data_IF_595831611532
#
_entry.id   IF_595831611532
#
_cell.length_a   1.000
_cell.length_b   1.000
_cell.length_c   1.000
_cell.angle_alpha   90.00
_cell.angle_beta   90.00
_cell.angle_gamma   90.00
#
_symmetry.space_group_name_H-M   'P 1'
#
loop_
_entity.id
_entity.type
_entity.pdbx_description
1 polymer ?
#
# COMPACT_ATOMS: atom_id res chain seq x y z
N UNK A 1 -21.25 -2.26 -19.10
CA UNK A 1 -21.18 -3.48 -18.30
C UNK A 1 -21.03 -2.63 -16.87
N UNK A 2 -22.06 -1.92 -15.97
CA UNK A 2 -21.66 -1.72 -14.55
C UNK A 2 -21.45 -2.58 -13.83
N UNK A 3 -20.00 -2.52 -13.48
CA UNK A 3 -18.90 -2.78 -12.88
C UNK A 3 -19.44 -2.66 -11.35
N UNK A 4 -20.00 -3.43 -11.10
CA UNK A 4 -20.49 -3.79 -9.61
C UNK A 4 -19.50 -3.31 -8.38
N UNK A 5 -18.46 -2.49 -8.55
CA UNK A 5 -17.70 -2.11 -7.99
C UNK A 5 -17.84 -2.00 -6.51
N UNK A 6 -16.78 -2.63 -5.89
CA UNK A 6 -17.08 -3.11 -3.97
C UNK A 6 -17.64 -2.28 -2.99
N UNK A 7 -17.96 -0.77 -3.47
CA UNK A 7 -18.65 0.01 -2.92
C UNK A 7 -19.34 1.03 -3.98
N UNK A 8 -20.33 1.86 -3.34
CA UNK A 8 -20.89 3.18 -3.98
C UNK A 8 -19.67 4.32 -3.99
N UNK A 9 -19.16 4.08 -2.39
CA UNK A 9 -18.42 5.31 -2.03
C UNK A 9 -17.40 5.09 -1.51
N UNK A 10 -16.01 6.08 -0.98
CA UNK A 10 -15.16 5.43 -0.28
C UNK A 10 -15.48 5.17 1.03
N UNK A 11 -16.64 5.97 1.52
CA UNK A 11 -16.76 5.97 2.66
C UNK A 11 -17.62 4.65 3.32
N UNK A 12 -18.70 4.04 2.22
CA UNK A 12 -18.98 2.31 2.60
C UNK A 12 -17.70 1.60 2.13
N UNK A 13 -16.84 1.86 1.85
CA UNK A 13 -15.55 0.99 1.27
C UNK A 13 -15.03 0.47 2.11
N UNK A 14 -15.00 1.31 2.88
CA UNK A 14 -13.99 1.68 4.64
C UNK A 14 -14.52 1.11 4.94
N UNK A 15 -15.73 1.19 5.44
CA UNK A 15 -16.61 0.83 6.87
C UNK A 15 -16.42 -0.95 6.33
N UNK A 16 -16.43 -1.56 5.11
CA UNK A 16 -16.37 -3.01 4.57
C UNK A 16 -14.95 -3.55 4.62
N UNK A 17 -14.13 -2.48 4.76
CA UNK A 17 -12.51 -2.61 5.35
C UNK A 17 -12.64 -3.22 6.24
N UNK A 18 -12.94 -2.37 7.25
CA UNK A 18 -12.98 -2.57 8.69
C UNK A 18 -13.33 -3.86 9.58
N UNK A 19 -14.46 -4.36 9.06
CA UNK A 19 -14.87 -5.47 9.22
C UNK A 19 -14.26 -6.42 8.76
N UNK A 20 -13.25 -6.06 7.91
CA UNK A 20 -12.47 -7.48 7.52
C UNK A 20 -11.35 -7.88 8.48
N UNK A 21 -10.70 -8.95 8.82
CA UNK A 21 -9.60 -9.20 9.64
C UNK A 21 -8.34 -8.50 8.43
N UNK A 22 -7.21 -8.53 9.48
CA UNK A 22 -6.16 -7.94 9.28
C UNK A 22 -5.11 -8.91 7.99
N UNK A 23 -5.02 -10.28 7.66
CA UNK A 23 -4.70 -11.19 7.17
C UNK A 23 -5.01 -10.68 5.66
N UNK A 24 -6.93 -10.51 5.39
CA UNK A 24 -7.06 -10.26 4.45
C UNK A 24 -7.02 -8.83 3.56
N UNK A 25 -7.13 -7.48 4.64
CA UNK A 25 -6.25 -5.91 4.76
C UNK A 25 -4.82 -6.16 3.60
N UNK A 26 -4.27 -7.21 4.52
CA UNK A 26 -2.89 -7.02 4.16
C UNK A 26 -2.84 -7.48 2.92
N UNK A 27 -3.26 -8.96 2.46
CA UNK A 27 -3.02 -9.37 1.06
C UNK A 27 -3.94 -8.44 -0.34
N UNK A 28 -4.67 -7.34 -0.02
CA UNK A 28 -5.66 -6.79 -0.56
C UNK A 28 -4.57 -5.65 -0.83
N UNK A 29 -3.65 -4.86 0.28
CA UNK A 29 -3.04 -3.74 -0.15
C UNK A 29 -1.31 -4.76 -0.73
N UNK A 30 -1.29 -5.65 -0.93
CA UNK A 30 0.00 -6.48 -1.51
C UNK A 30 -0.29 -6.54 -2.55
N UNK A 31 -1.60 -6.86 -3.00
CA UNK A 31 -1.99 -6.53 -4.46
C UNK A 31 -2.09 -5.45 -4.77
N UNK A 32 -2.65 -4.39 -4.44
CA UNK A 32 -2.93 -3.56 -4.71
C UNK A 32 -1.93 -2.66 -5.31
N UNK A 33 -1.28 -2.68 -4.40
CA UNK A 33 0.67 -2.26 -4.91
C UNK A 33 1.21 -3.03 -5.98
N UNK A 34 1.37 -4.03 -5.97
CA UNK A 34 1.62 -4.96 -7.45
C UNK A 34 1.20 -4.58 -8.32
N UNK A 35 -0.58 -4.55 -8.27
CA UNK A 35 -0.96 -3.84 -9.39
C UNK A 35 -0.99 -2.16 -10.19
N UNK A 36 -0.90 -1.54 -8.99
CA UNK A 36 -0.42 -0.13 -9.61
C UNK A 36 1.05 0.31 -9.49
N UNK A 37 1.54 -0.64 -9.49
CA UNK A 37 3.26 -0.90 -9.89
C UNK A 37 3.21 -1.29 -11.12
N UNK A 38 2.62 -2.39 -11.47
CA UNK A 38 2.48 -2.78 -13.33
C UNK A 38 2.15 -1.49 -14.03
N UNK A 39 1.18 -1.01 -13.36
CA UNK A 39 0.30 0.04 -14.21
C UNK A 39 0.63 0.89 -14.67
N UNK A 40 1.31 1.70 -13.61
CA UNK A 40 1.93 3.33 -13.42
C UNK A 40 3.25 3.16 -12.59
N UNK A 41 3.76 2.29 -12.77
CA UNK A 41 5.59 2.19 -12.20
C UNK A 41 5.83 2.16 -10.22
N UNK A 42 6.65 1.83 -10.24
CA UNK A 42 6.52 1.86 -9.01
C UNK A 42 6.90 3.30 -8.10
N UNK A 43 7.15 4.04 -8.43
CA UNK A 43 7.51 5.35 -8.13
C UNK A 43 5.96 5.75 -7.97
N UNK A 44 5.13 5.57 -8.81
CA UNK A 44 3.61 6.10 -8.18
C UNK A 44 3.07 5.30 -7.26
N UNK A 45 3.26 4.15 -7.23
CA UNK A 45 2.96 3.01 -6.42
C UNK A 45 3.41 3.34 -4.68
N UNK A 46 4.34 3.66 -4.86
CA UNK A 46 5.42 4.39 -3.42
C UNK A 46 4.96 5.22 -2.89
N UNK A 47 4.61 6.47 -4.06
CA UNK A 47 4.07 7.84 -3.73
C UNK A 47 2.81 7.41 -3.17
N UNK A 48 1.67 6.99 -3.61
CA UNK A 48 0.76 6.63 -3.02
C UNK A 48 0.00 6.34 -1.82
N UNK A 49 1.14 5.23 -1.89
CA UNK A 49 1.32 4.22 -0.73
C UNK A 49 1.51 5.25 0.88
N UNK A 50 2.63 6.37 0.32
CA UNK A 50 3.34 7.20 1.20
C UNK A 50 2.26 7.81 2.18
N UNK A 51 1.75 8.30 0.99
CA UNK A 51 0.93 9.85 0.74
C UNK A 51 -0.22 9.30 1.61
N UNK A 52 -0.91 7.73 1.51
CA UNK A 52 -1.90 7.35 2.41
C UNK A 52 -2.12 7.04 3.30
N UNK A 53 -0.93 6.33 3.90
CA UNK A 53 -0.23 5.69 4.80
C UNK A 53 0.38 6.89 5.65
N UNK A 54 0.44 8.45 5.41
CA UNK A 54 1.32 9.23 6.37
C UNK A 54 2.52 8.64 6.64
N UNK A 55 3.44 8.33 5.60
CA UNK A 55 4.71 8.11 5.87
C UNK A 55 5.51 8.65 4.80
N UNK A 56 6.59 9.41 5.60
CA UNK A 56 7.69 9.59 4.41
C UNK A 56 8.84 9.07 3.98
N UNK A 57 9.68 9.02 2.84
CA UNK A 57 10.60 8.31 2.51
C UNK A 57 11.15 7.17 3.67
N UNK A 58 11.63 8.26 5.00
CA UNK A 58 12.58 7.46 5.73
C UNK A 58 11.47 6.25 6.98
N UNK A 59 10.20 6.66 6.79
CA UNK A 59 8.72 5.95 7.30
C UNK A 59 8.91 4.36 6.95
N UNK A 60 9.08 4.66 5.38
CA UNK A 60 8.27 3.70 4.08
C UNK A 60 9.57 3.10 4.06
N UNK A 61 11.35 3.40 4.05
CA UNK A 61 11.87 2.53 4.40
C UNK A 61 11.92 1.75 5.58
N UNK A 62 11.94 2.42 6.88
CA UNK A 62 11.93 2.09 7.99
C UNK A 62 10.93 0.70 7.98
N UNK A 63 9.67 1.06 7.40
CA UNK A 63 8.74 0.16 7.26
C UNK A 63 8.88 -1.24 6.42
N UNK A 64 10.11 -0.83 5.01
CA UNK A 64 10.23 -1.88 3.82
C UNK A 64 11.26 -2.96 4.83
N UNK A 65 12.28 -2.38 5.39
CA UNK A 65 13.19 -3.08 6.27
C UNK A 65 12.39 -3.92 7.39
N UNK A 66 11.80 -3.04 8.49
CA UNK A 66 11.43 -4.21 9.16
C UNK A 66 10.00 -5.43 9.02
N UNK A 67 9.62 -5.22 7.90
CA UNK A 67 8.60 -6.24 7.14
C UNK A 67 9.41 -7.22 6.78
N UNK A 68 10.54 -7.43 6.41
CA UNK A 68 12.16 -8.05 5.63
C UNK A 68 12.26 -8.14 4.64
N UNK A 69 12.04 -6.57 3.71
CA UNK A 69 12.86 -6.12 2.89
C UNK A 69 14.30 -6.28 2.84
N UNK A 70 14.85 -6.13 1.86
CA UNK A 70 16.47 -6.15 2.17
C UNK A 70 17.09 -4.69 1.62
N UNK A 71 17.49 -4.13 2.84
CA UNK A 71 17.70 -2.97 2.72
C UNK A 71 18.77 -2.17 1.61
N UNK A 72 19.44 -2.84 1.16
CA UNK A 72 20.46 -2.74 0.26
C UNK A 72 20.26 -2.65 -1.39
N UNK A 73 18.73 -3.27 -1.43
CA UNK A 73 17.92 -3.25 -2.52
C UNK A 73 17.18 -2.17 -2.96
N UNK A 74 17.35 -1.55 -2.15
CA UNK A 74 16.46 0.32 -1.73
C UNK A 74 17.41 0.75 -3.04
N UNK A 75 16.69 1.94 -3.83
CA UNK A 75 17.70 2.95 -4.72
C UNK A 75 16.77 4.31 -4.49
N UNK A 76 17.25 4.89 -5.49
CA UNK A 76 16.60 6.19 -6.02
C UNK A 76 16.79 6.19 -7.71
N UNK A 77 15.58 6.89 -8.42
CA UNK A 77 15.58 7.35 -9.87
C UNK A 77 16.54 8.75 -9.39
N UNK A 78 16.28 9.09 -11.01
CA UNK A 78 17.31 10.09 -11.23
C UNK A 78 16.36 11.51 -10.88
N UNK A 79 15.53 11.32 -10.23
CA UNK A 79 15.03 12.57 -9.86
C UNK A 79 14.84 12.52 -7.97
N UNK A 80 15.83 11.66 -7.69
CA UNK A 80 16.30 11.29 -6.39
C UNK A 80 14.78 10.39 -5.44
N UNK A 81 13.91 10.22 -5.75
CA UNK A 81 13.13 9.75 -5.15
C UNK A 81 13.45 8.06 -4.52
N UNK A 82 12.84 8.16 -3.75
CA UNK A 82 13.13 6.30 -3.15
C UNK A 82 12.03 5.21 -4.02
N UNK A 83 12.81 4.50 -4.72
CA UNK A 83 12.36 3.17 -4.77
C UNK A 83 12.51 2.19 -4.17
N UNK A 84 11.29 0.98 -4.99
CA UNK A 84 11.77 0.23 -3.63
C UNK A 84 11.64 -1.42 -5.26
N UNK A 85 12.46 -2.48 -5.21
CA UNK A 85 11.95 -3.58 -6.17
C UNK A 85 10.81 -4.08 -6.14
N UNK A 86 9.99 -4.21 -7.19
CA UNK A 86 8.66 -4.41 -7.57
C UNK A 86 8.38 -5.48 -6.79
N UNK A 87 8.94 -6.37 -7.02
CA UNK A 87 9.24 -7.79 -6.56
C UNK A 87 9.19 -8.12 -4.75
N UNK A 88 9.71 -7.30 -4.15
CA UNK A 88 9.59 -7.21 -2.46
C UNK A 88 8.77 -5.51 -2.48
N UNK A 89 7.99 -5.28 -2.97
CA UNK A 89 6.78 -4.22 -2.64
C UNK A 89 5.91 -4.80 -0.96
N UNK A 90 5.93 -5.99 -1.06
CA UNK A 90 4.59 -6.60 -0.26
C UNK A 90 5.65 -6.75 1.26
N UNK A 91 6.84 -6.43 1.58
CA UNK A 91 7.25 -6.07 2.64
C UNK A 91 6.71 -5.14 3.24
N UNK A 92 6.10 -3.91 2.98
CA UNK A 92 5.74 -2.91 3.23
C UNK A 92 4.65 -2.93 4.11
N UNK A 93 3.63 -4.04 3.71
CA UNK A 93 2.42 -4.51 4.92
C UNK A 93 2.85 -5.15 6.00
N UNK A 94 3.82 -6.22 6.51
CA UNK A 94 4.05 -5.99 7.66
C UNK A 94 4.91 -5.23 8.12
N UNK A 95 5.69 -4.48 7.42
CA UNK A 95 6.43 -3.50 7.93
C UNK A 95 5.99 -2.50 8.70
N UNK A 96 4.64 -1.73 8.08
CA UNK A 96 3.36 -1.05 8.55
C UNK A 96 3.07 -1.40 10.08
N UNK A 97 2.64 -2.35 10.50
CA UNK A 97 1.97 -3.54 11.25
C UNK A 97 3.48 -3.35 12.59
N UNK A 98 4.58 -3.40 12.16
CA UNK A 98 5.78 -3.47 12.87
C UNK A 98 6.07 -1.97 13.09
N UNK A 99 6.16 -1.07 12.57
CA UNK A 99 6.56 0.24 12.87
C UNK A 99 5.45 1.14 13.57
N UNK A 100 4.18 0.33 13.69
CA UNK A 100 3.39 1.29 14.40
C UNK A 100 2.30 0.36 14.41
N UNK A 101 2.23 -0.60 15.59
CA UNK A 101 0.96 -1.88 15.83
C UNK A 101 0.03 -0.89 16.34
N UNK A 102 -0.56 0.10 16.52
CA UNK A 102 -1.41 0.67 16.72
C UNK A 102 -2.86 0.98 15.92
N UNK A 103 -1.67 1.13 14.97
CA UNK A 103 -2.60 2.06 13.30
C UNK A 103 -2.00 1.38 12.40
N UNK A 104 -1.51 0.16 12.39
CA UNK A 104 -0.95 0.00 10.52
C UNK A 104 -2.13 -0.78 10.22
N UNK A 105 -3.12 -1.24 10.59
CA UNK A 105 -4.26 -1.62 9.90
C UNK A 105 -5.10 -0.56 9.24
N UNK A 106 -5.29 0.41 9.81
CA UNK A 106 -5.90 2.09 9.68
C UNK A 106 -4.92 2.52 8.41
N UNK A 107 -3.79 2.73 8.65
CA UNK A 107 -3.11 3.01 7.53
C UNK A 107 -3.27 2.12 6.35
N UNK A 108 -3.08 1.17 5.89
CA UNK A 108 -3.59 -0.10 4.95
C UNK A 108 -4.69 0.21 4.76
N UNK A 109 -5.90 0.38 5.22
CA UNK A 109 -6.87 0.73 5.30
C UNK A 109 -7.15 1.95 4.42
N UNK A 110 -6.46 3.13 4.67
CA UNK A 110 -6.35 4.11 3.94
C UNK A 110 -5.57 4.30 2.44
N UNK A 111 -4.84 3.43 2.72
CA UNK A 111 -4.28 3.13 0.98
C UNK A 111 -5.58 2.81 -0.10
N UNK A 112 -5.78 1.37 0.62
CA UNK A 112 -7.35 0.88 -0.13
C UNK A 112 -8.20 2.16 -0.49
N UNK A 113 -8.54 2.78 0.41
CA UNK A 113 -9.81 3.81 0.31
C UNK A 113 -9.06 4.69 -0.72
N UNK A 114 -7.88 5.21 -0.83
CA UNK A 114 -7.00 6.65 -1.44
C UNK A 114 -6.96 6.10 -2.89
N UNK A 115 -6.88 4.47 -2.91
CA UNK A 115 -6.88 3.80 -4.49
C UNK A 115 -8.42 2.98 -4.89
N UNK A 116 -9.44 3.36 -4.70
CA UNK A 116 -11.06 2.85 -4.21
C UNK A 116 -11.23 3.10 -5.89
N UNK A 117 -10.95 4.04 -6.99
CA UNK A 117 -10.85 3.90 -8.21
C UNK A 117 -9.87 2.85 -8.81
N UNK A 118 -8.86 2.87 -8.33
CA UNK A 118 -7.92 1.42 -9.19
C UNK A 118 -8.34 0.15 -8.45
N UNK A 119 -8.82 0.25 -7.64
CA UNK A 119 -9.54 -1.51 -7.06
C UNK A 119 -10.26 -1.51 -8.15
N UNK A 120 -11.23 -0.98 -8.67
CA UNK A 120 -12.49 -1.62 -9.79
C UNK A 120 -12.19 -2.23 -10.35
N UNK A 121 -11.18 -2.94 -10.89
CA UNK A 121 -10.63 -3.51 -11.96
C UNK A 121 -9.71 -4.75 -11.22
N UNK A 122 -10.57 -5.64 -10.50
CA UNK A 122 -9.67 -7.22 -9.83
C UNK A 122 -10.64 -7.74 -9.92
#
# INVERSE_FOLDING_TARGET
MVGTGLSETPAAYRAKLLAQDDAQIDAWVAGSLRDIAKRKGVVQAIHEFGKASGLDEDGLAGAFTAGGGAAATMGRDDENRLIFPAVALWALVPGIHTVDPARGKDRLINFLVATFEEVVYI
#
